data_IF_119159771205
#
_entry.id   IF_119159771205
#
_cell.length_a   1.000
_cell.length_b   1.000
_cell.length_c   1.000
_cell.angle_alpha   90.00
_cell.angle_beta   90.00
_cell.angle_gamma   90.00
#
_symmetry.space_group_name_H-M   'P 1'
#
loop_
_entity.id
_entity.type
_entity.pdbx_description
1 polymer ?
#
# COMPACT_ATOMS: atom_id res chain seq x y z
N UNK A 1 -2.98 25.90 48.10
CA UNK A 1 -3.65 25.13 46.59
C UNK A 1 -3.01 25.43 45.55
N UNK A 2 -2.92 24.09 45.11
CA UNK A 2 -2.45 23.84 43.49
C UNK A 2 -3.59 24.19 42.44
N UNK A 3 -3.40 25.07 41.56
CA UNK A 3 -3.92 25.26 40.35
C UNK A 3 -4.47 23.28 39.70
N UNK A 4 -5.72 23.12 39.41
CA UNK A 4 -5.83 22.17 38.45
C UNK A 4 -4.88 22.62 37.72
N UNK A 5 -4.12 21.20 36.62
CA UNK A 5 -3.31 21.80 35.48
C UNK A 5 -4.27 21.18 34.16
N UNK A 6 -4.08 22.71 33.26
CA UNK A 6 -5.03 22.57 32.59
C UNK A 6 -4.86 21.04 31.71
N UNK A 7 -6.14 20.59 31.13
CA UNK A 7 -5.85 19.08 30.99
C UNK A 7 -4.87 19.45 28.94
N UNK A 8 -4.16 18.64 28.53
CA UNK A 8 -3.27 18.64 27.34
C UNK A 8 -4.67 19.01 26.70
N UNK A 9 -4.70 19.98 25.39
CA UNK A 9 -5.40 20.27 24.23
C UNK A 9 -5.14 18.60 23.72
N UNK A 10 -6.16 18.19 23.40
CA UNK A 10 -6.55 17.17 22.45
C UNK A 10 -5.63 17.87 21.23
N UNK A 11 -4.41 17.44 20.57
CA UNK A 11 -4.67 17.85 19.45
C UNK A 11 -5.65 17.68 18.40
N UNK A 12 -6.11 18.25 17.59
CA UNK A 12 -7.29 18.38 17.30
C UNK A 12 -7.03 17.67 15.79
N UNK A 13 -8.19 16.78 15.55
CA UNK A 13 -8.39 15.88 14.33
C UNK A 13 -7.54 14.67 14.53
N UNK A 14 -7.49 13.37 14.95
CA UNK A 14 -7.76 12.35 14.04
C UNK A 14 -8.31 12.50 12.64
N UNK A 15 -7.35 13.30 11.68
CA UNK A 15 -8.01 13.84 10.19
C UNK A 15 -8.46 12.30 9.46
N UNK A 16 -9.50 11.94 9.79
CA UNK A 16 -10.27 10.31 9.21
C UNK A 16 -9.59 10.98 7.72
N UNK A 17 -9.09 9.94 7.02
CA UNK A 17 -8.49 10.03 5.64
C UNK A 17 -9.83 10.74 4.63
N UNK A 18 -9.01 11.73 4.54
CA UNK A 18 -10.11 12.64 3.27
C UNK A 18 -10.17 11.44 2.23
N UNK A 19 -11.36 11.38 1.03
CA UNK A 19 -11.13 10.70 -0.33
C UNK A 19 -10.06 10.78 -0.98
N UNK A 20 -9.14 11.60 -0.88
CA UNK A 20 -8.17 11.88 -1.64
C UNK A 20 -6.99 11.06 -1.55
N UNK A 21 -6.78 10.73 -0.32
CA UNK A 21 -5.59 9.20 -0.13
C UNK A 21 -6.06 8.14 -0.44
N UNK A 22 -7.32 7.58 -0.18
CA UNK A 22 -8.11 6.27 -1.05
C UNK A 22 -7.86 6.28 -2.77
N UNK A 23 -8.30 7.59 -3.28
CA UNK A 23 -8.60 7.73 -4.55
C UNK A 23 -6.83 7.79 -5.03
N UNK A 24 -6.19 8.30 -4.14
CA UNK A 24 -4.33 8.01 -4.68
C UNK A 24 -4.24 6.51 -4.39
N UNK A 25 -4.42 6.23 -3.64
CA UNK A 25 -4.13 4.39 -3.24
C UNK A 25 -4.12 3.75 -4.76
N UNK A 26 -5.54 3.95 -4.54
CA UNK A 26 -5.78 2.90 -5.49
C UNK A 26 -5.05 2.98 -7.24
N UNK A 27 -4.95 4.36 -7.13
CA UNK A 27 -4.47 4.52 -8.55
C UNK A 27 -2.68 4.46 -8.50
N UNK A 28 -2.02 4.66 -7.01
CA UNK A 28 -0.69 4.51 -7.04
C UNK A 28 -0.96 2.49 -7.14
N UNK A 29 -1.92 1.81 -6.71
CA UNK A 29 -1.76 0.38 -6.73
C UNK A 29 -1.81 -0.13 -8.56
N UNK A 30 -2.98 0.96 -9.21
CA UNK A 30 -2.68 0.44 -10.72
C UNK A 30 -1.18 1.23 -11.57
N UNK A 31 -0.51 1.82 -11.15
CA UNK A 31 0.44 2.02 -12.07
C UNK A 31 1.78 0.87 -11.02
N UNK A 32 1.55 0.40 -9.98
CA UNK A 32 1.96 -0.88 -9.00
C UNK A 32 1.78 -1.61 -10.08
N UNK A 33 0.86 -2.60 -11.35
CA UNK A 33 0.65 -3.67 -11.92
C UNK A 33 1.01 -2.82 -13.34
N UNK A 34 1.25 -1.90 -13.23
CA UNK A 34 1.89 -1.42 -14.97
C UNK A 34 3.48 -1.54 -15.10
N UNK A 35 4.22 -0.97 -13.92
CA UNK A 35 5.78 -1.40 -13.56
C UNK A 35 5.96 -2.58 -13.52
N UNK A 36 4.61 -3.12 -12.80
CA UNK A 36 5.68 -5.16 -12.74
C UNK A 36 5.26 -5.73 -13.71
N UNK A 37 4.54 -5.40 -15.28
CA UNK A 37 4.14 -5.64 -16.13
C UNK A 37 5.24 -5.13 -17.44
N UNK A 38 5.47 -4.15 -17.24
CA UNK A 38 6.84 -2.82 -18.27
C UNK A 38 7.97 -3.83 -18.06
N UNK A 39 8.17 -4.51 -16.23
CA UNK A 39 9.19 -4.54 -15.96
C UNK A 39 9.46 -6.15 -16.50
N UNK A 40 8.69 -7.54 -16.18
CA UNK A 40 8.65 -8.13 -17.04
C UNK A 40 8.87 -8.32 -18.58
N UNK A 41 7.83 -7.59 -19.58
CA UNK A 41 8.10 -7.27 -20.42
C UNK A 41 9.81 -6.19 -21.47
N UNK A 42 10.59 -5.71 -20.38
CA UNK A 42 11.69 -5.01 -20.63
C UNK A 42 13.02 -6.42 -20.23
N UNK A 43 12.60 -7.43 -20.71
CA UNK A 43 13.56 -8.56 -21.07
C UNK A 43 14.85 -8.47 -20.37
N UNK A 44 14.79 -8.19 -19.23
CA UNK A 44 15.96 -7.36 -18.02
C UNK A 44 16.65 -6.43 -18.45
N UNK A 45 15.76 -5.31 -19.23
CA UNK A 45 16.07 -3.54 -19.54
C UNK A 45 17.12 -3.68 -20.90
N UNK A 46 16.53 -4.78 -21.29
CA UNK A 46 17.22 -4.91 -23.09
C UNK A 46 16.02 -4.23 -24.22
N UNK A 47 14.86 -3.90 -23.66
CA UNK A 47 13.65 -3.24 -24.13
C UNK A 47 13.47 -1.72 -23.88
N UNK A 48 13.72 -1.37 -24.54
CA UNK A 48 13.75 0.57 -24.35
C UNK A 48 12.48 0.82 -23.81
N UNK A 49 11.31 0.55 -24.67
CA UNK A 49 9.77 0.93 -24.55
C UNK A 49 9.39 0.60 -23.00
N UNK A 50 9.42 -0.76 -22.92
CA UNK A 50 8.96 -1.40 -21.52
C UNK A 50 9.72 -1.04 -20.13
N UNK A 51 11.07 -0.81 -20.33
CA UNK A 51 11.83 -0.07 -19.40
C UNK A 51 12.06 1.24 -18.87
N UNK A 52 11.73 2.00 -19.92
CA UNK A 52 11.00 3.67 -20.13
C UNK A 52 9.82 3.99 -19.02
N UNK A 53 8.84 2.62 -19.15
CA UNK A 53 7.50 2.64 -18.51
C UNK A 53 7.84 2.28 -16.82
N UNK A 54 8.62 1.04 -16.90
CA UNK A 54 9.15 0.64 -15.51
C UNK A 54 9.55 1.77 -14.74
N UNK A 55 10.59 2.41 -15.33
CA UNK A 55 11.51 3.49 -14.59
C UNK A 55 10.44 4.61 -14.38
N UNK A 56 9.57 5.10 -15.10
CA UNK A 56 8.76 5.87 -14.75
C UNK A 56 7.14 5.95 -13.66
N UNK A 57 6.81 4.61 -14.11
CA UNK A 57 5.57 4.42 -13.35
C UNK A 57 5.92 3.78 -11.47
N UNK A 58 7.50 3.15 -11.53
CA UNK A 58 7.78 2.72 -10.56
C UNK A 58 7.80 3.95 -9.10
N UNK A 59 8.79 4.98 -9.48
CA UNK A 59 9.01 6.16 -8.49
C UNK A 59 7.51 6.68 -8.27
N UNK A 60 6.46 6.82 -9.56
CA UNK A 60 5.14 7.86 -9.23
C UNK A 60 4.54 6.62 -8.29
N UNK A 61 4.35 5.46 -8.76
CA UNK A 61 3.49 4.22 -7.80
C UNK A 61 4.39 4.72 -6.51
N UNK A 62 5.37 4.53 -6.09
CA UNK A 62 5.65 4.81 -4.35
C UNK A 62 5.88 5.92 -3.93
N UNK A 63 5.68 6.75 -5.03
CA UNK A 63 5.40 8.40 -4.62
C UNK A 63 3.67 8.16 -4.15
N UNK A 64 2.60 8.05 -4.88
CA UNK A 64 1.58 7.67 -4.42
C UNK A 64 1.05 7.13 -3.19
N UNK A 65 1.62 5.69 -3.07
CA UNK A 65 1.55 4.62 -1.76
C UNK A 65 2.19 5.43 -0.61
N UNK A 66 3.91 6.67 -0.42
CA UNK A 66 3.94 7.41 0.55
C UNK A 66 2.77 8.21 0.60
N UNK A 67 2.56 9.22 0.18
CA UNK A 67 1.13 10.09 0.32
C UNK A 67 0.01 9.40 0.89
N UNK A 68 -0.84 8.34 0.28
CA UNK A 68 -1.81 7.21 0.88
C UNK A 68 -1.28 7.01 2.56
N UNK A 69 -0.02 6.94 2.80
CA UNK A 69 0.21 6.18 4.11
C UNK A 69 0.29 7.87 5.28
N UNK A 70 0.40 9.37 4.62
CA UNK A 70 -0.43 9.80 4.88
C UNK A 70 -1.38 10.07 5.86
N UNK A 71 -2.42 9.73 5.43
CA UNK A 71 -3.96 9.86 5.75
C UNK A 71 -3.83 8.13 6.25
N UNK A 72 -3.49 6.84 5.65
CA UNK A 72 -4.15 5.82 6.44
C UNK A 72 -2.76 5.03 7.26
N UNK A 73 -3.17 4.18 8.40
CA UNK A 73 -2.21 3.43 8.26
C UNK A 73 -1.27 2.41 7.91
N UNK A 74 -0.05 2.75 7.61
CA UNK A 74 1.22 1.93 7.13
C UNK A 74 0.65 0.52 6.55
N UNK A 75 0.46 -0.36 7.30
CA UNK A 75 -0.47 -1.45 7.30
C UNK A 75 -1.54 -1.48 6.89
N UNK A 76 -2.22 -0.89 6.75
CA UNK A 76 -3.47 -0.90 5.82
C UNK A 76 -3.19 -0.46 4.82
N UNK A 77 -2.69 0.76 4.59
CA UNK A 77 -2.08 1.44 2.88
C UNK A 77 -1.26 0.06 2.61
N UNK A 78 -0.02 -0.28 2.69
CA UNK A 78 0.74 -1.77 1.99
C UNK A 78 0.18 -2.87 1.87
N UNK A 79 -0.92 -3.19 2.65
CA UNK A 79 -1.43 -4.42 2.26
C UNK A 79 -2.77 -4.52 1.08
N UNK A 80 -3.80 -3.32 0.75
CA UNK A 80 -4.26 -3.01 0.00
C UNK A 80 -3.34 -2.48 -1.41
N UNK A 81 -2.25 -1.53 -1.53
CA UNK A 81 -1.08 -1.42 -2.21
C UNK A 81 -0.62 -2.72 -3.16
N UNK A 82 -0.27 -3.52 -2.46
CA UNK A 82 0.33 -4.95 -3.01
C UNK A 82 -0.67 -5.85 -3.41
N UNK A 83 -1.76 -6.00 -2.34
CA UNK A 83 -3.09 -6.58 -2.94
C UNK A 83 -3.79 -6.46 -3.99
N UNK A 84 -3.89 -5.47 -4.34
CA UNK A 84 -4.93 -4.66 -5.63
C UNK A 84 -3.62 -4.68 -6.64
N UNK A 85 -2.16 -4.77 -6.48
CA UNK A 85 -1.66 -4.33 -7.71
C UNK A 85 -0.76 -5.98 -8.00
N UNK A 86 -0.75 -6.81 -7.46
CA UNK A 86 -0.97 -8.25 -7.85
C UNK A 86 -2.03 -8.79 -8.47
N UNK A 87 -3.22 -8.54 -7.61
CA UNK A 87 -4.39 -8.53 -8.58
C UNK A 87 -4.56 -8.61 -10.05
N UNK A 88 -4.55 -6.59 -9.95
CA UNK A 88 -3.95 -6.36 -11.38
C UNK A 88 -3.22 -6.91 -12.43
N UNK A 89 -1.91 -7.15 -11.78
CA UNK A 89 -0.84 -8.00 -12.79
C UNK A 89 -1.20 -8.79 -13.14
N UNK A 90 -1.49 -9.85 -12.06
CA UNK A 90 -1.89 -11.06 -13.34
C UNK A 90 -3.32 -11.04 -14.20
N UNK A 91 -4.05 -10.36 -14.01
CA UNK A 91 -5.26 -9.92 -14.67
C UNK A 91 -4.94 -9.66 -15.92
N UNK A 92 -4.00 -8.53 -16.06
CA UNK A 92 -3.20 -7.95 -16.93
C UNK A 92 -2.46 -9.02 -17.74
N UNK A 93 -1.64 -9.75 -17.43
CA UNK A 93 -0.82 -10.58 -17.70
C UNK A 93 -1.91 -12.05 -18.42
N UNK A 94 -2.78 -12.45 -17.75
CA UNK A 94 -3.86 -13.28 -18.41
C UNK A 94 -4.51 -12.54 -19.72
N UNK A 95 -5.24 -11.32 -19.88
CA UNK A 95 -5.41 -10.59 -20.82
C UNK A 95 -4.92 -10.34 -22.07
N UNK A 96 -3.34 -9.97 -21.58
CA UNK A 96 -2.16 -9.97 -22.79
C UNK A 96 -1.39 -11.42 -23.48
N UNK A 97 -2.24 -12.57 -22.78
CA UNK A 97 -1.88 -13.75 -22.63
C UNK A 97 -0.69 -14.29 -22.71
N UNK A 98 -0.03 -13.23 -21.89
CA UNK A 98 1.46 -13.58 -21.11
C UNK A 98 1.65 -14.71 -20.58
N UNK A 99 0.38 -14.94 -19.78
CA UNK A 99 0.36 -15.76 -18.78
C UNK A 99 -0.96 -17.10 -19.30
N UNK A 100 -0.75 -18.50 -18.93
CA UNK A 100 -2.38 -18.85 -19.25
C UNK A 100 -2.91 -18.74 -17.62
N UNK A 101 -4.24 -18.76 -17.95
CA UNK A 101 -4.99 -18.50 -16.68
C UNK A 101 -5.00 -20.07 -15.66
N UNK A 102 -4.30 -19.76 -14.25
CA UNK A 102 -3.66 -21.27 -13.44
C UNK A 102 -5.05 -21.35 -12.24
N UNK A 103 -6.00 -22.30 -12.27
CA UNK A 103 -7.38 -21.74 -11.12
C UNK A 103 -6.90 -22.16 -9.99
N UNK A 104 -5.50 -22.67 -9.28
CA UNK A 104 -4.62 -22.56 -8.36
C UNK A 104 -3.94 -21.45 -7.82
N UNK A 105 -3.58 -20.80 -9.62
CA UNK A 105 -3.12 -19.10 -9.17
C UNK A 105 -4.25 -18.54 -8.87
N UNK A 106 -5.28 -18.46 -9.34
CA UNK A 106 -6.28 -17.48 -8.80
C UNK A 106 -7.22 -17.59 -7.49
N UNK A 107 -7.08 -19.41 -6.80
CA UNK A 107 -7.44 -19.46 -5.78
C UNK A 107 -6.08 -18.27 -4.82
N UNK A 108 -4.84 -18.69 -5.28
CA UNK A 108 -3.70 -18.17 -4.11
C UNK A 108 -3.80 -16.56 -3.89
N UNK A 109 -4.10 -15.51 -5.28
CA UNK A 109 -4.36 -14.61 -5.77
C UNK A 109 -5.89 -13.91 -4.87
N UNK A 110 -7.11 -14.93 -4.66
CA UNK A 110 -8.29 -14.59 -3.89
C UNK A 110 -7.89 -14.95 -2.24
N UNK A 111 -6.37 -15.41 -2.39
CA UNK A 111 -6.02 -16.21 -0.31
C UNK A 111 -5.09 -14.80 -0.53
N UNK A 112 -4.55 -13.71 -0.76
CA UNK A 112 -4.40 -12.71 -0.60
C UNK A 112 -5.11 -11.35 0.02
N UNK A 113 -6.12 -11.18 -1.31
CA UNK A 113 -7.03 -10.42 -1.44
C UNK A 113 -7.95 -10.36 -0.08
N UNK A 114 -8.14 -11.90 0.41
CA UNK A 114 -8.83 -12.00 1.69
C UNK A 114 -7.85 -11.82 2.75
N UNK A 115 -6.66 -11.92 3.10
CA UNK A 115 -5.83 -11.56 4.18
C UNK A 115 -5.93 -10.18 4.18
N UNK A 116 -5.65 -9.59 3.21
CA UNK A 116 -5.52 -7.82 3.28
C UNK A 116 -7.01 -7.58 3.86
N UNK A 117 -7.87 -7.73 3.13
CA UNK A 117 -9.50 -7.64 4.30
C UNK A 117 -9.44 -7.86 5.54
N UNK A 118 -9.01 -9.06 5.84
CA UNK A 118 -8.77 -9.33 7.15
C UNK A 118 -7.78 -8.87 8.25
N UNK A 119 -7.08 -8.29 7.77
CA UNK A 119 -5.92 -7.26 8.13
C UNK A 119 -6.44 -5.92 8.70
N UNK A 120 -7.43 -5.58 7.43
CA UNK A 120 -8.48 -4.02 7.91
C UNK A 120 -8.95 -4.46 8.79
N UNK A 121 -9.88 -5.39 8.61
CA UNK A 121 -10.70 -5.34 9.79
C UNK A 121 -10.73 -5.94 10.94
N UNK A 122 -9.06 -6.59 11.15
CA UNK A 122 -8.57 -6.20 12.51
C UNK A 122 -8.36 -4.69 12.92
N UNK A 123 -8.32 -3.90 12.44
CA UNK A 123 -7.92 -2.31 13.28
C UNK A 123 -6.47 -2.39 13.68
N UNK A 124 -5.87 -0.80 13.46
CA UNK A 124 -4.82 -0.95 14.14
C UNK A 124 -4.50 -1.46 15.85
N UNK A 125 -3.64 -2.22 15.67
CA UNK A 125 -2.99 -2.04 17.16
C UNK A 125 -3.21 -1.39 17.82
N UNK A 126 -3.45 -1.54 19.49
CA UNK A 126 -2.58 -0.37 20.63
C UNK A 126 -1.23 0.28 20.14
N UNK A 127 -0.82 1.68 20.73
CA UNK A 127 0.45 1.88 20.31
C UNK A 127 0.81 1.21 21.71
N UNK A 128 2.21 0.81 21.25
CA UNK A 128 3.46 0.14 22.32
C UNK A 128 4.00 0.94 23.05
N UNK A 129 3.62 1.18 24.63
CA UNK A 129 4.11 2.31 25.36
C UNK A 129 5.44 2.14 25.01
N UNK A 130 6.17 3.71 24.65
CA UNK A 130 7.40 3.93 24.54
C UNK A 130 7.92 3.45 25.69
N UNK A 131 9.16 2.65 26.31
CA UNK A 131 9.68 2.50 27.80
C UNK A 131 10.73 3.81 27.02
N UNK A 132 10.20 4.91 28.07
CA UNK A 132 11.79 5.69 28.30
C UNK A 132 12.44 5.01 29.19
N UNK A 133 13.75 5.41 28.69
CA UNK A 133 15.00 5.13 29.45
C UNK A 133 14.49 5.58 30.52
N UNK A 134 14.30 4.77 31.73
CA UNK A 134 14.63 4.58 32.99
C UNK A 134 15.99 5.71 33.18
N UNK A 135 15.80 7.05 33.61
CA UNK A 135 17.23 8.18 33.86
C UNK A 135 17.19 7.75 35.29
N UNK A 136 18.48 6.97 35.17
CA UNK A 136 19.09 5.71 36.30
C UNK A 136 19.77 7.54 36.97
N UNK A 137 19.54 7.77 37.99
CA UNK A 137 20.02 8.58 39.20
C UNK A 137 21.07 7.99 39.90
#
# INVERSE_FOLDING_TARGET
MRAPRPAPRQPAAAKVARGSHWAVLFASAGLEAVWAVALAESEGFTVFLPALVFCIASPLSMAGLGYAMLGIPVSIAYAVWTGLGAALTVSASVLLGTEQPSPLKLLFIAGIVACVIGLKAAGPAPPTPKRQPQLRD
#
